data_IF_356574711164
#
_entry.id   IF_356574711164
#
_cell.length_a   1.000
_cell.length_b   1.000
_cell.length_c   1.000
_cell.angle_alpha   90.00
_cell.angle_beta   90.00
_cell.angle_gamma   90.00
#
_symmetry.space_group_name_H-M   'P 1'
#
loop_
_entity.id
_entity.type
_entity.pdbx_description
1 polymer ?
#
# COMPACT_ATOMS: atom_id res chain seq x y z
N UNK A 1 10.37 13.49 -11.81
CA UNK A 1 11.86 13.45 -11.98
C UNK A 1 12.56 12.82 -10.39
N UNK A 2 13.78 12.77 -10.00
CA UNK A 2 14.44 12.48 -9.12
C UNK A 2 13.61 12.76 -7.33
N UNK A 3 12.52 13.44 -7.13
CA UNK A 3 11.84 13.61 -5.82
C UNK A 3 10.80 12.86 -6.05
N UNK A 4 10.37 12.59 -6.95
CA UNK A 4 8.91 11.33 -7.49
C UNK A 4 9.25 10.09 -6.58
N UNK A 5 8.00 9.77 -5.85
CA UNK A 5 8.10 8.42 -4.82
C UNK A 5 6.51 7.98 -5.48
N UNK A 6 6.63 6.91 -5.56
CA UNK A 6 5.49 5.71 -6.17
C UNK A 6 5.58 4.52 -5.24
N UNK A 7 4.73 4.22 -3.97
CA UNK A 7 4.59 2.72 -3.46
C UNK A 7 3.14 2.19 -3.56
N UNK A 8 3.13 0.99 -4.26
CA UNK A 8 2.20 0.23 -4.40
C UNK A 8 2.10 -1.28 -3.68
N UNK A 9 0.83 -1.22 -3.50
CA UNK A 9 0.69 -2.83 -2.71
C UNK A 9 -0.68 -3.44 -3.70
N UNK A 10 -0.31 -4.71 -4.03
CA UNK A 10 -1.43 -5.63 -4.60
C UNK A 10 -1.08 -7.25 -4.83
N UNK A 11 -2.01 -7.74 -5.06
CA UNK A 11 -2.06 -9.19 -5.37
C UNK A 11 -1.17 -10.05 -6.30
N UNK A 12 -0.84 -8.94 -7.79
CA UNK A 12 -0.65 -9.51 -8.96
C UNK A 12 -0.18 -8.22 -9.68
N UNK A 13 1.11 -8.67 -10.32
CA UNK A 13 1.72 -7.54 -11.44
C UNK A 13 1.63 -8.05 -12.82
N UNK A 14 1.03 -8.64 -13.56
CA UNK A 14 1.08 -8.94 -15.24
C UNK A 14 0.57 -8.17 -16.13
N UNK A 15 -0.11 -6.57 -16.24
CA UNK A 15 -0.40 -5.97 -16.97
C UNK A 15 0.67 -5.31 -18.01
N UNK A 16 1.16 -5.24 -19.25
CA UNK A 16 2.32 -5.24 -19.65
C UNK A 16 2.07 -3.48 -20.14
N UNK A 17 0.81 -3.27 -20.42
CA UNK A 17 0.75 -1.30 -20.46
C UNK A 17 1.69 -0.52 -19.00
N UNK A 18 1.16 -1.24 -18.03
CA UNK A 18 1.26 -0.96 -16.57
C UNK A 18 2.58 -0.89 -16.10
N UNK A 19 3.25 -2.16 -16.56
CA UNK A 19 4.69 -2.70 -16.74
C UNK A 19 5.60 -1.55 -17.56
N UNK A 20 5.26 -1.04 -18.62
CA UNK A 20 5.53 -0.25 -19.10
C UNK A 20 5.78 1.13 -18.95
N UNK A 21 4.71 1.60 -18.15
CA UNK A 21 4.82 3.04 -17.52
C UNK A 21 5.25 2.97 -15.67
N UNK A 22 5.39 1.89 -15.72
CA UNK A 22 6.22 1.70 -14.20
C UNK A 22 7.75 1.77 -14.87
N UNK A 23 8.26 1.43 -16.13
CA UNK A 23 9.76 1.27 -16.15
C UNK A 23 9.79 2.78 -16.94
N UNK A 24 8.68 3.75 -17.23
CA UNK A 24 9.10 4.67 -18.03
C UNK A 24 8.97 5.67 -16.62
N UNK A 25 8.66 5.51 -15.47
CA UNK A 25 8.77 6.35 -14.36
C UNK A 25 9.90 6.15 -14.00
N UNK A 26 10.19 4.96 -13.69
CA UNK A 26 11.73 4.58 -13.00
C UNK A 26 12.67 5.30 -13.95
N UNK A 27 12.81 5.30 -15.41
CA UNK A 27 13.72 6.13 -16.29
C UNK A 27 13.72 7.79 -15.98
N UNK A 28 12.77 7.85 -15.50
CA UNK A 28 12.39 9.42 -14.72
C UNK A 28 13.19 10.06 -13.75
N UNK A 29 13.77 8.66 -12.72
CA UNK A 29 14.31 8.76 -11.90
C UNK A 29 13.12 9.01 -10.38
N UNK A 30 11.84 8.72 -10.76
CA UNK A 30 10.76 8.06 -10.02
C UNK A 30 11.27 7.05 -9.13
N UNK A 31 11.70 6.79 -7.50
CA UNK A 31 11.31 6.06 -6.67
C UNK A 31 10.37 5.05 -6.37
N UNK A 32 10.04 4.17 -6.96
CA UNK A 32 9.39 2.78 -6.88
C UNK A 32 9.52 1.89 -5.86
N UNK A 33 8.37 1.63 -5.17
CA UNK A 33 8.83 0.62 -4.51
C UNK A 33 7.19 -0.12 -4.45
N UNK A 34 7.08 -1.39 -4.57
CA UNK A 34 5.98 -2.68 -4.65
C UNK A 34 5.83 -3.99 -4.54
N UNK A 35 4.74 -4.12 -3.34
CA UNK A 35 4.69 -5.39 -2.28
C UNK A 35 3.66 -5.95 -3.60
N UNK A 36 4.32 -7.29 -3.95
CA UNK A 36 3.11 -8.16 -4.64
C UNK A 36 3.48 -9.52 -4.15
N UNK A 37 2.39 -10.23 -3.63
CA UNK A 37 2.06 -11.33 -3.27
C UNK A 37 2.22 -12.44 -4.28
N UNK A 38 1.69 -11.97 -5.32
CA UNK A 38 1.44 -13.41 -5.96
C UNK A 38 2.77 -13.45 -7.03
N UNK A 39 1.57 -13.22 -8.26
CA UNK A 39 2.72 -13.10 -9.85
C UNK A 39 2.92 -11.39 -10.04
N UNK A 40 4.43 -11.56 -10.15
CA UNK A 40 4.92 -10.73 -10.72
C UNK A 40 5.62 -10.60 -11.93
N UNK A 41 5.02 -10.01 -12.65
CA UNK A 41 5.78 -9.73 -14.24
C UNK A 41 6.75 -9.00 -14.67
N UNK A 42 7.34 -7.65 -13.64
CA UNK A 42 8.04 -6.98 -14.04
C UNK A 42 9.38 -7.13 -13.05
N UNK A 43 10.72 -7.05 -13.57
CA UNK A 43 12.07 -7.34 -12.74
C UNK A 43 12.41 -6.07 -12.39
N UNK A 44 12.70 -5.62 -11.33
CA UNK A 44 13.86 -4.86 -10.95
C UNK A 44 15.34 -4.49 -11.22
N UNK A 45 16.24 -3.22 -11.08
CA UNK A 45 17.25 -3.31 -11.28
C UNK A 45 18.01 -3.70 -12.60
N UNK A 46 16.95 -3.51 -13.58
CA UNK A 46 17.20 -3.85 -15.06
C UNK A 46 17.95 -2.37 -15.30
N UNK A 47 19.59 -2.66 -15.49
CA UNK A 47 19.83 -1.36 -16.08
C UNK A 47 18.91 -0.47 -17.61
N UNK A 48 18.97 0.80 -17.10
CA UNK A 48 18.46 1.65 -18.16
C UNK A 48 16.72 1.40 -18.61
N UNK A 49 16.25 0.81 -17.44
CA UNK A 49 14.71 0.48 -17.87
C UNK A 49 13.91 0.93 -16.01
N UNK A 50 14.51 -0.50 -14.72
CA UNK A 50 14.18 -0.48 -14.04
C UNK A 50 14.62 -0.35 -12.73
N UNK A 51 16.06 0.68 -12.90
CA UNK A 51 16.48 0.93 -11.67
C UNK A 51 16.54 1.51 -10.49
N UNK A 52 15.30 2.09 -10.81
CA UNK A 52 15.08 2.73 -9.43
C UNK A 52 13.25 2.39 -8.83
N UNK A 53 13.58 0.78 -9.23
CA UNK A 53 12.16 -0.07 -9.14
C UNK A 53 12.76 -1.17 -7.61
N UNK A 54 11.70 -1.79 -6.77
CA UNK A 54 11.72 -2.37 -5.93
C UNK A 54 10.93 -3.32 -5.79
N UNK A 55 11.04 -4.63 -6.01
CA UNK A 55 9.51 -5.12 -5.36
C UNK A 55 9.98 -6.16 -4.19
N UNK A 56 8.99 -6.31 -3.45
CA UNK A 56 9.19 -7.52 -2.58
C UNK A 56 7.61 -8.38 -2.59
N UNK A 57 7.73 -8.87 -1.55
CA UNK A 57 6.71 -10.18 -1.37
C UNK A 57 6.83 -10.03 0.39
N UNK A 58 5.28 -9.95 0.96
CA UNK A 58 5.19 -10.76 2.54
C UNK A 58 4.05 -11.70 2.39
N UNK A 59 4.66 -13.13 2.65
CA UNK A 59 3.44 -13.81 3.24
C UNK A 59 3.70 -14.47 4.22
N UNK A 60 2.78 -14.49 4.96
CA UNK A 60 2.58 -14.82 5.91
C UNK A 60 1.51 -15.39 7.19
N UNK A 61 1.00 -15.73 7.88
CA UNK A 61 -0.50 -16.17 8.76
C UNK A 61 -1.49 -15.11 8.10
N UNK A 62 -1.66 -14.37 7.72
CA UNK A 62 -2.37 -14.04 7.07
C UNK A 62 -2.69 -13.38 5.65
N UNK A 63 -3.52 -13.52 4.92
CA UNK A 63 -3.90 -12.92 3.45
C UNK A 63 -3.88 -11.56 3.21
N UNK A 64 -3.04 -11.16 2.56
CA UNK A 64 -2.17 -9.74 2.50
C UNK A 64 -3.29 -9.62 1.42
N UNK A 65 -4.44 -8.89 1.37
CA UNK A 65 -5.14 -8.87 -0.06
C UNK A 65 -5.69 -7.42 -0.13
N UNK A 66 -5.06 -6.07 0.54
CA UNK A 66 -5.11 -4.79 0.62
C UNK A 66 -4.31 -4.39 -0.99
N UNK A 67 -5.58 -3.43 -1.77
CA UNK A 67 -4.58 -2.85 -2.94
C UNK A 67 -4.33 -1.66 -2.72
N UNK A 68 -3.56 -0.68 -2.71
CA UNK A 68 -2.78 0.13 -2.07
C UNK A 68 -2.10 1.05 -3.56
N UNK A 69 -2.72 2.29 -3.84
CA UNK A 69 -1.44 3.09 -4.89
C UNK A 69 -1.28 4.34 -4.24
N UNK A 70 -0.11 4.71 -3.95
CA UNK A 70 0.51 6.22 -3.74
C UNK A 70 1.50 6.76 -4.41
N UNK A 71 0.76 7.62 -4.63
CA UNK A 71 2.14 8.58 -5.89
C UNK A 71 2.24 9.94 -4.76
N UNK A 72 3.37 10.27 -5.02
CA UNK A 72 4.28 11.72 -4.21
C UNK A 72 4.48 11.11 -2.99
N UNK A 73 4.58 12.27 -1.99
CA UNK A 73 4.89 12.76 -0.29
C UNK A 73 4.45 13.63 -0.22
N UNK A 74 4.26 13.86 0.78
CA UNK A 74 4.27 15.30 2.13
C UNK A 74 2.86 15.16 1.01
N UNK A 75 1.97 16.68 1.83
CA UNK A 75 0.98 17.01 1.59
C UNK A 75 0.54 16.52 0.07
N UNK A 76 1.35 17.08 -0.97
CA UNK A 76 0.74 16.41 -2.58
C UNK A 76 0.67 15.21 -3.09
N UNK A 77 0.64 14.22 -1.70
CA UNK A 77 0.90 13.05 -1.52
C UNK A 77 -0.90 12.10 -1.92
N UNK A 78 -0.81 11.86 -3.44
CA UNK A 78 -2.26 11.39 -3.54
C UNK A 78 -2.48 10.02 -3.47
N UNK A 79 -3.11 9.05 -2.32
CA UNK A 79 -3.21 7.75 -1.98
C UNK A 79 -5.09 6.75 -2.45
N UNK A 80 -4.49 6.10 -3.18
CA UNK A 80 -5.93 5.15 -3.73
C UNK A 80 -5.78 4.14 -3.04
N UNK A 81 -6.96 3.65 -2.47
CA UNK A 81 -7.19 2.16 -2.37
C UNK A 81 -8.32 1.94 -3.49
N UNK A 82 -7.96 0.50 -3.51
CA UNK A 82 -8.92 -0.14 -4.83
C UNK A 82 -9.21 -1.83 -5.01
N UNK A 83 -10.19 -2.03 -5.97
CA UNK A 83 -10.27 -3.51 -5.71
C UNK A 83 -9.19 -4.41 -6.80
N UNK A 84 -8.41 -3.88 -7.51
CA UNK A 84 -7.94 -4.15 -9.16
C UNK A 84 -6.89 -4.46 -8.71
N UNK A 85 -5.96 -5.73 -9.08
CA UNK A 85 -4.81 -6.11 -9.37
C UNK A 85 -4.36 -5.09 -10.73
N UNK A 86 -3.38 -4.97 -10.95
CA UNK A 86 -2.63 -4.98 -12.00
C UNK A 86 -2.31 -5.81 -13.18
N UNK A 87 -3.63 -6.25 -13.53
CA UNK A 87 -3.69 -7.88 -14.05
C UNK A 87 -4.79 -7.22 -15.54
N UNK A 88 -4.55 -7.73 -16.92
CA UNK A 88 -5.09 -6.95 -18.43
C UNK A 88 -6.35 -7.62 -17.29
N UNK A 89 -6.74 -8.68 -16.93
CA UNK A 89 -8.01 -9.49 -16.96
C UNK A 89 -8.61 -7.97 -16.06
N UNK A 90 -8.40 -6.83 -15.02
CA UNK A 90 -8.65 -5.98 -14.51
C UNK A 90 -9.05 -4.76 -15.11
N UNK A 91 -7.89 -4.64 -15.48
CA UNK A 91 -7.60 -3.12 -16.46
C UNK A 91 -8.50 -2.83 -17.59
N UNK A 92 -8.88 -4.38 -18.47
CA UNK A 92 -9.68 -4.10 -19.90
C UNK A 92 -11.06 -4.51 -19.87
N UNK A 93 -11.17 -6.20 -19.11
CA UNK A 93 -12.45 -6.82 -19.08
C UNK A 93 -13.47 -6.71 -17.54
N UNK A 94 -13.38 -5.92 -16.31
CA UNK A 94 -13.53 -5.81 -15.74
C UNK A 94 -14.37 -4.13 -15.02
N UNK A 95 -15.01 -4.11 -14.23
CA UNK A 95 -15.41 -3.16 -13.38
C UNK A 95 -14.72 -3.27 -12.36
N UNK A 96 -13.94 -1.85 -12.03
CA UNK A 96 -13.00 -1.92 -10.73
C UNK A 96 -13.35 -0.41 -10.41
N UNK A 97 -13.45 -0.47 -8.81
CA UNK A 97 -13.03 0.69 -8.07
C UNK A 97 -11.80 1.10 -7.83
N UNK A 98 -11.31 2.25 -7.65
CA UNK A 98 -10.31 3.12 -6.84
C UNK A 98 -10.81 4.03 -6.39
N UNK A 99 -10.41 4.21 -5.07
CA UNK A 99 -11.33 5.30 -4.20
C UNK A 99 -10.16 5.95 -3.72
N UNK A 100 -10.08 7.52 -3.70
CA UNK A 100 -8.88 8.15 -3.14
C UNK A 100 -9.50 8.05 -1.81
N UNK A 101 -8.33 9.34 -1.11
CA UNK A 101 -8.14 8.93 0.08
C UNK A 101 -7.78 10.38 0.45
N UNK A 102 -9.02 10.84 0.97
CA UNK A 102 -8.68 12.59 0.71
C UNK A 102 -8.67 12.93 2.44
N UNK A 103 -9.10 12.17 3.90
CA UNK A 103 -8.51 12.38 5.20
C UNK A 103 -7.40 12.24 5.46
N UNK A 104 -7.01 12.94 6.45
CA UNK A 104 -5.68 13.23 6.56
C UNK A 104 -5.10 12.03 7.59
N UNK A 105 -6.18 11.85 8.17
CA UNK A 105 -5.59 10.57 9.79
C UNK A 105 -5.95 9.30 9.05
N UNK A 106 -6.40 8.89 8.01
CA UNK A 106 -6.74 7.61 6.94
C UNK A 106 -5.30 7.88 6.53
N UNK A 107 -5.06 8.41 5.79
CA UNK A 107 -3.77 9.06 5.15
C UNK A 107 -2.93 8.44 5.90
N UNK A 108 -2.44 8.99 7.41
CA UNK A 108 -1.40 8.75 8.13
C UNK A 108 -1.76 7.11 8.31
N UNK A 109 -2.80 6.88 8.65
CA UNK A 109 -2.72 5.02 8.86
C UNK A 109 -2.29 4.34 7.75
N UNK A 110 -2.94 5.09 6.41
CA UNK A 110 -2.22 3.91 5.06
C UNK A 110 -0.71 4.14 4.87
N UNK A 111 0.14 5.15 5.31
CA UNK A 111 1.22 5.82 5.23
C UNK A 111 2.11 5.04 6.53
N UNK A 112 1.52 4.20 7.69
CA UNK A 112 1.65 3.78 8.57
C UNK A 112 2.13 2.29 8.11
N UNK A 113 0.43 1.75 7.79
CA UNK A 113 0.82 0.18 7.08
C UNK A 113 1.60 -0.16 6.36
N UNK A 114 1.95 0.90 5.08
CA UNK A 114 2.91 0.69 3.92
C UNK A 114 4.28 0.79 4.79
N UNK A 115 4.24 1.61 5.77
CA UNK A 115 6.09 1.76 6.05
C UNK A 115 6.04 0.27 7.26
N UNK A 116 5.45 -0.01 7.72
CA UNK A 116 5.67 -1.61 8.46
C UNK A 116 5.55 -2.51 7.27
N UNK A 117 5.06 -2.55 6.16
CA UNK A 117 5.06 -3.40 5.71
C UNK A 117 6.43 -3.25 4.80
N UNK A 118 7.01 -2.04 4.05
CA UNK A 118 8.30 -1.89 3.63
C UNK A 118 9.69 -2.39 4.63
N UNK A 119 9.13 -1.94 5.82
CA UNK A 119 10.17 -2.44 7.02
C UNK A 119 10.69 -4.00 7.21
N UNK A 120 9.36 -4.73 7.06
CA UNK A 120 9.68 -6.30 7.06
C UNK A 120 10.65 -6.74 6.50
N UNK A 121 11.68 -7.33 7.61
CA UNK A 121 12.61 -7.99 7.54
C UNK A 121 12.60 -9.61 8.17
N UNK A 122 11.41 -10.11 8.56
CA UNK A 122 11.58 -11.31 9.34
C UNK A 122 11.21 -12.36 7.94
N UNK A 123 9.76 -11.97 7.01
CA UNK A 123 8.83 -12.69 6.70
C UNK A 123 9.21 -11.86 4.96
N UNK A 124 9.37 -11.16 4.74
CA UNK A 124 9.89 -10.46 3.47
C UNK A 124 10.68 -10.80 2.44
N UNK A 125 10.54 -11.23 1.35
CA UNK A 125 11.86 -11.60 0.06
C UNK A 125 11.64 -10.59 -0.77
N UNK A 126 12.96 -10.53 -1.16
CA UNK A 126 12.99 -9.05 -2.50
C UNK A 126 13.13 -9.64 -4.05
N UNK A 127 12.42 -9.46 -4.52
CA UNK A 127 12.81 -9.76 -6.09
C UNK A 127 14.01 -9.36 -6.63
N UNK A 128 14.93 -10.16 -7.09
CA UNK A 128 16.21 -10.06 -8.18
C UNK A 128 16.24 -9.54 -9.26
N UNK A 129 16.74 -8.92 -9.98
CA UNK A 129 17.16 -8.62 -11.27
C UNK A 129 16.95 -9.83 -12.41
N UNK A 130 17.17 -10.98 -11.45
CA UNK A 130 17.22 -12.48 -12.24
C UNK A 130 16.41 -13.14 -11.82
N UNK A 131 15.08 -12.24 -11.30
CA UNK A 131 13.78 -13.20 -11.14
C UNK A 131 13.52 -14.04 -10.12
N UNK A 132 14.77 -14.62 -9.58
CA UNK A 132 14.70 -14.88 -7.90
C UNK A 132 14.43 -14.30 -6.98
N UNK A 133 13.68 -15.01 -5.66
CA UNK A 133 13.36 -14.29 -4.72
C UNK A 133 14.21 -14.58 -3.56
N UNK A 134 15.14 -13.61 -2.92
CA UNK A 134 15.81 -13.90 -1.67
C UNK A 134 15.50 -13.10 -0.04
N UNK A 135 15.32 -13.79 0.59
CA UNK A 135 15.00 -12.97 1.96
C UNK A 135 15.89 -11.89 2.37
N UNK A 136 14.87 -10.97 2.31
CA UNK A 136 15.63 -9.68 2.73
C UNK A 136 16.58 -9.27 4.29
N UNK A 137 17.48 -8.83 3.91
CA UNK A 137 18.96 -9.06 4.55
C UNK A 137 18.33 -8.46 6.64
N UNK A 138 18.18 -9.69 7.31
CA UNK A 138 17.87 -9.46 8.54
C UNK A 138 18.42 -8.29 9.41
N UNK A 139 18.04 -7.50 9.98
CA UNK A 139 18.76 -6.23 11.03
C UNK A 139 18.19 -5.77 11.80
N UNK A 140 18.84 -5.33 12.92
CA UNK A 140 18.10 -5.03 14.21
C UNK A 140 17.18 -3.76 13.63
N UNK A 141 16.03 -3.23 13.88
CA UNK A 141 15.33 -3.97 15.15
C UNK A 141 14.71 -4.73 13.62
N UNK A 142 14.40 -6.03 14.15
CA UNK A 142 13.77 -6.99 13.64
C UNK A 142 11.82 -6.60 13.31
N UNK A 143 11.46 -6.51 12.31
CA UNK A 143 10.15 -6.17 11.81
C UNK A 143 9.43 -7.99 10.42
N UNK A 144 8.61 -8.12 11.47
CA UNK A 144 7.41 -8.99 11.41
C UNK A 144 6.42 -8.03 10.96
N UNK A 145 5.38 -7.38 10.21
CA UNK A 145 4.67 -6.93 9.67
C UNK A 145 3.40 -7.09 10.23
N UNK A 146 3.22 -8.33 10.16
CA UNK A 146 1.90 -9.33 10.38
C UNK A 146 1.92 -9.24 12.01
N UNK A 147 2.96 -9.91 12.73
CA UNK A 147 3.25 -9.61 14.13
C UNK A 147 3.17 -7.80 14.64
N UNK A 148 3.42 -7.48 14.34
CA UNK A 148 3.50 -5.74 14.57
C UNK A 148 1.87 -5.32 14.60
N UNK A 149 0.75 -5.65 13.41
CA UNK A 149 -0.55 -5.18 13.32
C UNK A 149 -1.15 -5.69 14.26
N UNK A 150 -1.33 -7.34 14.93
CA UNK A 150 -1.68 -8.26 15.17
C UNK A 150 -1.51 -7.16 16.57
N UNK A 151 -0.65 -6.79 16.94
CA UNK A 151 -0.35 -6.28 18.43
C UNK A 151 -1.22 -4.77 18.61
N UNK A 152 -0.87 -4.16 17.32
CA UNK A 152 -1.39 -3.02 17.45
C UNK A 152 -2.99 -3.01 17.30
N UNK A 153 -3.83 -3.97 17.13
CA UNK A 153 -5.14 -4.86 16.42
C UNK A 153 -5.35 -4.67 18.07
N UNK A 154 -4.33 -5.60 18.92
CA UNK A 154 -4.59 -6.00 20.25
C UNK A 154 -5.05 -4.92 21.32
N UNK A 155 -3.82 -4.15 20.85
CA UNK A 155 -3.87 -2.93 21.42
C UNK A 155 -5.28 -2.10 21.91
N UNK A 156 -5.43 -1.41 20.51
CA UNK A 156 -6.66 -0.90 20.09
C UNK A 156 -8.18 -1.54 20.88
N UNK A 157 -8.27 -2.49 21.13
CA UNK A 157 -9.25 -3.54 21.45
C UNK A 157 -9.52 -3.03 22.67
N UNK A 158 -8.10 -2.69 23.53
CA UNK A 158 -8.14 -2.96 24.86
C UNK A 158 -8.11 -1.20 25.00
N UNK A 159 -8.33 -0.24 24.35
CA UNK A 159 -8.62 1.09 24.85
C UNK A 159 -10.34 1.03 24.63
N UNK A 160 -10.84 1.53 25.41
CA UNK A 160 -12.43 2.25 25.16
C UNK A 160 -13.03 2.93 24.57
N UNK A 161 -13.93 2.55 23.83
CA UNK A 161 -14.06 3.57 22.78
C UNK A 161 -13.96 4.77 22.76
N UNK A 162 -13.82 5.58 21.83
CA UNK A 162 -13.02 6.74 22.02
C UNK A 162 -14.69 7.34 21.91
N UNK A 163 -15.03 8.36 22.64
CA UNK A 163 -16.25 8.95 22.56
C UNK A 163 -16.51 9.45 21.77
N UNK A 164 -17.92 9.28 20.93
CA UNK A 164 -18.18 9.75 19.79
C UNK A 164 -18.48 10.85 20.17
N UNK A 165 -17.67 11.75 19.12
CA UNK A 165 -18.36 13.17 19.04
C UNK A 165 -19.23 13.22 18.46
N UNK A 166 -20.58 13.58 19.21
CA UNK A 166 -21.76 13.29 18.78
C UNK A 166 -21.79 13.93 17.56
N UNK A 167 -22.32 13.40 16.40
CA UNK A 167 -22.28 13.42 15.30
C UNK A 167 -23.23 15.06 14.82
N UNK A 168 -22.77 15.11 14.02
CA UNK A 168 -24.19 16.62 13.35
C UNK A 168 -25.46 16.50 13.50
N UNK A 169 -25.58 14.88 12.79
CA UNK A 169 -26.85 14.55 13.16
C UNK A 169 -27.45 14.45 14.31
N UNK A 170 -27.26 14.37 15.44
CA UNK A 170 -27.43 14.73 16.73
C UNK A 170 -27.60 15.75 17.47
N UNK A 171 -26.75 16.70 16.81
CA UNK A 171 -27.11 18.29 16.93
C UNK A 171 -28.48 18.65 16.03
N UNK A 172 -28.55 18.19 14.75
CA UNK A 172 -29.58 18.01 13.84
C UNK A 172 -30.65 17.44 14.52
N UNK A 173 -30.99 16.84 15.63
CA UNK A 173 -31.88 16.04 16.21
C UNK A 173 -32.54 16.80 17.19
N UNK A 174 -31.37 17.26 18.14
CA UNK A 174 -31.31 18.06 20.04
C UNK A 174 -31.83 19.52 19.38
N UNK A 175 -32.13 19.80 17.84
CA UNK A 175 -32.69 21.09 17.29
C UNK A 175 -34.28 21.08 17.07
N UNK A 176 -34.32 19.93 16.29
CA UNK A 176 -35.82 19.50 16.12
C UNK A 176 -36.41 18.60 16.81
N UNK A 177 -35.92 18.06 17.98
CA UNK A 177 -36.64 17.57 18.89
C UNK A 177 -37.64 18.17 20.33
N UNK A 178 -37.51 19.38 20.05
CA UNK A 178 -38.29 20.17 21.39
C UNK A 178 -39.86 20.47 20.69
N UNK A 179 -40.44 19.83 20.29
CA UNK A 179 -41.96 20.30 19.87
C UNK A 179 -42.86 18.56 20.11
N UNK A 180 -42.68 18.06 20.98
CA UNK A 180 -44.37 17.47 21.45
C UNK A 180 -44.89 17.46 22.89
#
# INVERSE_FOLDING_TARGET
GSAGRIIMKMNSLTDVDFIEKVSEASRAGVRIEIIVRGICCILPGIPGYTDNLRVMSVVGRYLEHPRIFSFGSGDEQKIYIGSADMMTRNTEKRVEVACPILDPDIKRQINHYLKVMLSDNVKARVLQSDGTYCKKEQKEPFVDSQAVFMEEALQAAKMPPAEEKKGLMDKVRSLFGKDR
#
